data_IF_362397017262
#
_entry.id   IF_362397017262
#
_cell.length_a   1.000
_cell.length_b   1.000
_cell.length_c   1.000
_cell.angle_alpha   90.00
_cell.angle_beta   90.00
_cell.angle_gamma   90.00
#
_symmetry.space_group_name_H-M   'P 1'
#
loop_
_entity.id
_entity.type
_entity.pdbx_description
1 polymer ?
#
# COMPACT_ATOMS: atom_id res chain seq x y z
N UNK A 1 0.67 13.31 19.76
CA UNK A 1 1.40 12.37 18.88
C UNK A 1 1.00 11.30 18.54
N UNK A 2 0.26 10.18 18.83
CA UNK A 2 0.21 8.71 18.45
C UNK A 2 -1.11 9.39 17.22
N UNK A 3 -1.59 10.14 17.02
CA UNK A 3 -2.89 10.62 15.57
C UNK A 3 -1.86 10.86 14.43
N UNK A 4 -0.62 11.70 14.66
CA UNK A 4 0.33 11.48 13.64
C UNK A 4 0.83 10.67 12.92
N UNK A 5 1.46 9.54 13.67
CA UNK A 5 2.20 8.66 13.83
C UNK A 5 1.22 7.79 12.59
N UNK A 6 0.41 7.44 13.08
CA UNK A 6 -1.01 6.88 12.86
C UNK A 6 -1.38 7.11 11.35
N UNK A 7 -1.75 8.48 11.01
CA UNK A 7 -1.78 8.77 9.81
C UNK A 7 -0.89 9.18 9.15
N UNK A 8 0.51 9.14 9.32
CA UNK A 8 1.60 8.76 8.45
C UNK A 8 1.78 7.55 7.91
N UNK A 9 1.35 6.55 8.81
CA UNK A 9 1.24 5.03 8.51
C UNK A 9 0.03 4.93 8.05
N UNK A 10 -1.16 5.45 8.11
CA UNK A 10 -1.91 5.43 6.97
C UNK A 10 -1.64 5.51 5.64
N UNK A 11 -1.52 7.02 5.30
CA UNK A 11 -0.65 7.08 4.27
C UNK A 11 0.52 6.46 3.44
N UNK A 12 1.43 6.11 4.20
CA UNK A 12 2.82 4.94 3.31
C UNK A 12 1.67 3.87 3.20
N UNK A 13 0.94 3.14 3.79
CA UNK A 13 0.19 1.92 3.05
C UNK A 13 -0.80 2.37 2.05
N UNK A 14 -1.33 3.36 2.30
CA UNK A 14 -2.16 3.68 0.89
C UNK A 14 -1.05 4.02 -0.35
N UNK A 15 -0.09 4.75 -0.51
CA UNK A 15 0.67 4.67 -1.27
C UNK A 15 1.31 3.02 -2.02
N UNK A 16 1.77 2.43 -0.90
CA UNK A 16 1.96 1.03 -1.53
C UNK A 16 1.05 0.05 -1.94
N UNK A 17 -0.28 0.65 -1.84
CA UNK A 17 -1.86 -0.45 -2.38
C UNK A 17 -2.09 0.60 -3.43
N UNK A 18 -1.95 1.82 -4.02
CA UNK A 18 -1.37 2.59 -5.40
C UNK A 18 -0.65 1.90 -5.90
N UNK A 19 0.81 1.78 -5.72
CA UNK A 19 1.89 1.25 -6.36
C UNK A 19 1.41 -0.28 -7.08
N UNK A 20 1.21 -1.28 -6.17
CA UNK A 20 0.81 -2.49 -6.76
C UNK A 20 -0.79 -2.31 -7.74
N UNK A 21 -1.59 -1.45 -7.47
CA UNK A 21 -3.24 -1.32 -8.45
C UNK A 21 -2.18 -0.87 -9.42
N UNK A 22 -1.57 0.23 -9.92
CA UNK A 22 -1.10 0.48 -11.23
C UNK A 22 -0.17 -0.53 -11.94
N UNK A 23 0.08 -2.21 -11.44
CA UNK A 23 0.75 -2.63 -11.83
C UNK A 23 -0.13 -3.67 -12.25
N UNK A 24 -1.38 -3.23 -12.33
CA UNK A 24 -2.87 -4.38 -13.07
C UNK A 24 -2.77 -5.48 -11.85
N UNK A 25 -2.28 -4.80 -10.34
CA UNK A 25 -2.75 -5.45 -9.45
C UNK A 25 -1.58 -6.49 -8.85
N UNK A 26 -0.34 -6.28 -9.37
CA UNK A 26 0.54 -7.55 -9.02
C UNK A 26 1.81 -6.53 -9.31
N UNK A 27 2.87 -6.53 -8.03
CA UNK A 27 3.96 -5.59 -8.44
C UNK A 27 5.34 -6.76 -7.25
N UNK A 28 6.15 -6.95 -7.90
CA UNK A 28 7.49 -7.18 -7.33
C UNK A 28 7.85 -5.74 -6.19
N UNK A 29 8.86 -6.25 -5.53
CA UNK A 29 9.37 -5.75 -4.29
C UNK A 29 10.05 -4.43 -4.74
N UNK A 30 11.08 -4.39 -5.74
CA UNK A 30 11.76 -3.38 -6.60
C UNK A 30 10.97 -2.36 -7.24
N UNK A 31 9.68 -2.61 -7.67
CA UNK A 31 8.36 -2.01 -8.34
C UNK A 31 8.03 -0.88 -7.66
N UNK A 32 7.55 -1.70 -6.08
CA UNK A 32 7.09 -1.18 -5.14
C UNK A 32 7.95 0.39 -4.69
N UNK A 33 9.23 -0.23 -4.74
CA UNK A 33 10.16 0.54 -4.00
C UNK A 33 10.44 1.89 -4.76
N UNK A 34 10.70 1.39 -6.19
CA UNK A 34 10.86 2.65 -7.14
C UNK A 34 9.65 3.42 -7.30
N UNK A 35 8.62 2.99 -7.20
CA UNK A 35 7.41 3.82 -7.35
C UNK A 35 7.14 4.77 -6.09
N UNK A 36 7.50 4.16 -5.25
CA UNK A 36 6.80 4.89 -3.71
C UNK A 36 8.17 5.56 -2.99
N UNK A 37 9.42 5.40 -3.17
CA UNK A 37 10.44 5.75 -2.75
C UNK A 37 10.28 5.67 -1.18
N UNK A 38 9.85 4.87 -0.81
CA UNK A 38 9.79 4.21 0.49
C UNK A 38 11.68 3.92 0.59
N UNK A 39 11.39 3.76 1.87
CA UNK A 39 13.09 2.45 2.26
C UNK A 39 12.53 1.06 2.83
N UNK A 40 13.83 0.07 2.36
CA UNK A 40 13.54 -1.31 2.40
C UNK A 40 12.56 -1.22 3.53
N UNK A 41 13.04 -0.69 4.77
CA UNK A 41 12.22 -1.29 6.01
C UNK A 41 11.22 -0.65 6.12
N UNK A 42 10.75 0.11 5.92
CA UNK A 42 9.55 0.47 5.71
C UNK A 42 8.23 0.01 5.00
N UNK A 43 8.99 -0.33 3.94
CA UNK A 43 7.99 -1.62 2.82
C UNK A 43 7.67 -2.66 3.38
N UNK A 44 8.86 -3.05 4.33
CA UNK A 44 8.79 -4.83 5.13
C UNK A 44 7.33 -4.70 6.16
N UNK A 45 7.89 -3.68 6.78
CA UNK A 45 7.19 -3.06 8.21
C UNK A 45 5.95 -2.46 7.91
N UNK A 46 5.43 -2.14 6.64
CA UNK A 46 4.31 -2.02 6.39
C UNK A 46 3.42 -3.02 5.42
N UNK A 47 3.63 -4.07 4.83
CA UNK A 47 3.70 -5.31 3.87
C UNK A 47 3.05 -6.15 4.90
N UNK A 48 4.18 -6.34 6.05
CA UNK A 48 3.90 -7.31 6.65
C UNK A 48 2.18 -6.86 7.73
N UNK A 49 2.25 -5.69 8.18
CA UNK A 49 0.61 -5.50 8.55
C UNK A 49 -0.60 -5.21 7.18
N UNK A 50 -0.43 -5.53 6.50
CA UNK A 50 -1.12 -5.44 5.51
C UNK A 50 -1.59 -6.77 4.57
N UNK A 51 -1.43 -7.64 5.76
CA UNK A 51 -1.81 -8.67 5.01
C UNK A 51 -3.11 -9.33 4.42
N UNK A 52 -4.01 -8.61 5.12
CA UNK A 52 -5.50 -8.81 4.59
C UNK A 52 -5.95 -8.27 3.63
N UNK A 53 -4.76 -6.82 2.61
CA UNK A 53 -4.66 -6.24 1.92
C UNK A 53 -3.49 -6.45 0.56
N UNK A 54 -2.46 -7.03 0.80
CA UNK A 54 -1.84 -7.74 0.17
C UNK A 54 -1.40 -8.97 0.06
N UNK A 55 -0.83 -10.05 -0.55
CA UNK A 55 -0.96 -11.27 -0.70
C UNK A 55 0.71 -11.44 -1.22
N UNK A 56 1.62 -11.94 -0.15
CA UNK A 56 2.72 -12.25 -1.30
C UNK A 56 2.66 -13.38 -1.98
N UNK A 57 2.96 -13.50 -2.92
CA UNK A 57 3.47 -14.79 -4.13
C UNK A 57 4.77 -14.54 -4.70
N UNK A 58 5.48 -16.01 -3.65
CA UNK A 58 6.93 -15.54 -4.22
C UNK A 58 7.28 -14.21 -3.69
N UNK A 59 8.05 -13.72 -5.06
CA UNK A 59 8.69 -12.16 -5.88
C UNK A 59 7.49 -11.33 -5.71
N UNK A 60 6.16 -11.56 -5.83
CA UNK A 60 5.45 -10.48 -6.12
C UNK A 60 4.17 -10.00 -4.55
N UNK A 61 3.57 -9.16 -4.83
CA UNK A 61 2.72 -8.60 -3.91
C UNK A 61 1.28 -8.28 -5.22
N UNK A 62 0.25 -8.70 -4.47
CA UNK A 62 -0.63 -9.15 -5.27
C UNK A 62 -1.68 -8.48 -4.10
N UNK A 63 -2.15 -7.19 -4.90
CA UNK A 63 -3.62 -6.79 -4.01
C UNK A 63 -4.90 -7.57 -4.13
N UNK A 64 -5.26 -7.39 -3.05
CA UNK A 64 -6.70 -8.16 -2.38
C UNK A 64 -8.40 -6.89 -3.00
N UNK A 65 -9.00 -7.77 -3.05
CA UNK A 65 -10.37 -6.97 -2.88
C UNK A 65 -10.42 -6.01 -1.97
N UNK A 66 -10.56 -6.39 -0.37
CA UNK A 66 -9.80 -5.79 0.85
C UNK A 66 -9.04 -4.53 0.48
N UNK A 67 -7.95 -4.73 -0.23
CA UNK A 67 -6.62 -3.81 -0.69
C UNK A 67 -7.40 -2.44 -1.51
N UNK A 68 -8.07 -3.08 -2.50
CA UNK A 68 -8.56 -1.80 -3.59
C UNK A 68 -9.80 -1.08 -2.98
N UNK A 69 -10.84 -1.92 -2.61
CA UNK A 69 -11.60 -0.87 -1.51
C UNK A 69 -11.34 -0.08 -0.87
N UNK A 70 -10.47 -0.41 -0.03
CA UNK A 70 -9.48 0.42 0.80
C UNK A 70 -8.66 1.81 0.23
N UNK A 71 -8.46 0.84 -1.06
CA UNK A 71 -7.87 2.72 -2.13
C UNK A 71 -9.32 3.51 -2.55
N UNK A 72 -9.80 2.72 -2.87
CA UNK A 72 -11.19 3.41 -3.79
C UNK A 72 -11.54 4.05 -2.43
N UNK A 73 -11.98 3.86 -1.52
CA UNK A 73 -12.77 4.89 -0.41
C UNK A 73 -11.82 5.83 -0.27
N UNK A 74 -10.31 5.88 0.15
CA UNK A 74 -9.70 6.83 0.50
C UNK A 74 -9.46 7.82 -0.67
N UNK A 75 -9.24 7.65 -2.21
CA UNK A 75 -9.39 8.60 -2.72
C UNK A 75 -11.10 8.84 -3.45
N UNK A 76 -11.95 9.19 -3.22
CA UNK A 76 -13.26 9.00 -3.07
C UNK A 76 -13.31 9.75 -1.81
N UNK A 77 -12.43 9.64 -0.99
CA UNK A 77 -12.95 10.89 0.04
C UNK A 77 -11.89 12.49 -0.20
N UNK A 78 -10.74 11.99 -0.88
CA UNK A 78 -10.19 12.46 -1.43
C UNK A 78 -10.75 13.69 -2.38
N UNK A 79 -11.28 13.44 -3.30
CA UNK A 79 -12.26 13.75 -4.24
C UNK A 79 -13.33 14.88 -3.65
N UNK A 80 -13.49 14.51 -2.69
CA UNK A 80 -15.23 15.37 -1.82
C UNK A 80 -14.46 16.27 -0.93
N UNK A 81 -13.25 16.24 -0.47
CA UNK A 81 -12.53 16.99 0.31
C UNK A 81 -11.86 19.05 -0.90
#
# INVERSE_FOLDING_TARGET
MIGETQLRARRTRLKILRAIAEKNGIAGFSEIRNSTKLSTGSIYYHLERMKNYVIKKSKNYVITEAGLNLLSEAENKMANE
#
